data_IF_078511822507
#
_entry.id   IF_078511822507
#
_cell.length_a   1.000
_cell.length_b   1.000
_cell.length_c   1.000
_cell.angle_alpha   90.00
_cell.angle_beta   90.00
_cell.angle_gamma   90.00
#
_symmetry.space_group_name_H-M   'P 1'
#
loop_
_entity.id
_entity.type
_entity.pdbx_description
1 polymer ?
#
# COMPACT_ATOMS: atom_id res chain seq x y z
N UNK A 1 4.48 6.54 19.43
CA UNK A 1 4.69 6.71 17.98
C UNK A 1 5.11 7.90 16.94
N UNK A 2 6.24 8.36 17.44
CA UNK A 2 7.31 8.97 17.35
C UNK A 2 8.56 8.21 16.44
N UNK A 3 8.56 6.97 16.94
CA UNK A 3 9.82 5.84 16.70
C UNK A 3 9.54 5.29 14.89
N UNK A 4 8.02 4.68 15.40
CA UNK A 4 7.62 3.91 13.89
C UNK A 4 7.87 4.98 12.65
N UNK A 5 7.73 5.91 12.91
CA UNK A 5 7.24 6.88 11.66
C UNK A 5 8.68 7.48 11.40
N UNK A 6 10.27 7.16 12.29
CA UNK A 6 11.32 7.44 11.76
C UNK A 6 12.20 6.28 11.35
N UNK A 7 11.19 5.16 11.80
CA UNK A 7 11.35 3.64 10.85
C UNK A 7 11.15 3.36 9.93
N UNK A 8 9.65 4.17 9.28
CA UNK A 8 9.46 3.99 8.09
C UNK A 8 10.21 5.00 6.96
N UNK A 9 10.59 6.03 7.38
CA UNK A 9 11.28 6.84 6.71
C UNK A 9 12.45 6.41 6.49
N UNK A 10 13.22 5.92 7.25
CA UNK A 10 14.47 5.10 6.89
C UNK A 10 14.75 4.54 5.85
N UNK A 11 13.57 4.28 5.58
CA UNK A 11 13.20 2.50 4.57
C UNK A 11 13.12 2.98 3.13
N UNK A 12 12.35 3.84 2.62
CA UNK A 12 12.52 4.47 1.68
C UNK A 12 13.14 5.30 1.07
N UNK A 13 14.33 5.97 1.75
CA UNK A 13 15.65 6.81 1.02
C UNK A 13 16.64 5.96 -0.07
N UNK A 14 16.35 5.22 -0.74
CA UNK A 14 17.42 5.02 -1.88
C UNK A 14 16.94 6.10 -2.80
N UNK A 15 17.70 7.14 -2.88
CA UNK A 15 17.59 8.16 -3.70
C UNK A 15 19.04 8.31 -4.38
N UNK A 16 19.19 8.15 -5.56
CA UNK A 16 20.28 7.90 -5.84
C UNK A 16 20.99 9.20 -6.22
N UNK A 17 22.24 9.47 -5.45
CA UNK A 17 23.02 10.57 -5.62
C UNK A 17 23.33 11.32 -6.64
N UNK A 18 22.59 12.40 -7.33
CA UNK A 18 23.04 12.91 -8.55
C UNK A 18 23.72 14.46 -8.19
N UNK A 19 24.85 14.20 -8.52
CA UNK A 19 25.75 15.84 -8.54
C UNK A 19 25.05 16.86 -8.76
N UNK A 20 24.60 17.85 -8.23
CA UNK A 20 24.52 19.10 -7.96
C UNK A 20 24.71 20.04 -8.59
N UNK A 21 24.45 21.03 -9.57
CA UNK A 21 24.65 22.05 -9.92
C UNK A 21 22.98 23.01 -10.39
N UNK A 22 22.20 23.51 -9.28
CA UNK A 22 20.57 23.98 -9.97
C UNK A 22 20.48 25.13 -8.75
N UNK A 23 19.64 26.07 -8.46
CA UNK A 23 19.30 27.16 -7.95
C UNK A 23 18.54 26.41 -6.86
N UNK A 24 18.66 27.08 -5.60
CA UNK A 24 17.86 26.24 -4.20
C UNK A 24 16.81 25.87 -4.80
N UNK A 25 15.85 26.76 -4.95
CA UNK A 25 14.62 26.86 -5.80
C UNK A 25 13.92 25.90 -6.20
N UNK A 26 14.74 25.57 -7.56
CA UNK A 26 14.38 24.23 -8.35
C UNK A 26 14.86 23.12 -7.93
N UNK A 27 16.02 22.65 -7.36
CA UNK A 27 15.94 21.76 -6.12
C UNK A 27 15.30 21.24 -5.50
N UNK A 28 14.41 21.66 -4.45
CA UNK A 28 13.45 21.69 -3.86
C UNK A 28 12.22 21.58 -4.59
N UNK A 29 11.58 21.86 -5.17
CA UNK A 29 10.58 21.96 -5.52
C UNK A 29 10.48 20.01 -6.69
N UNK A 30 11.85 19.95 -7.19
CA UNK A 30 12.15 18.10 -7.39
C UNK A 30 11.81 17.64 -6.78
N UNK A 31 12.75 17.58 -5.19
CA UNK A 31 12.28 16.82 -4.18
C UNK A 31 11.00 16.34 -3.75
N UNK A 32 9.99 17.84 -3.55
CA UNK A 32 9.11 17.42 -2.97
C UNK A 32 8.27 16.69 -4.68
N UNK A 33 8.17 16.92 -5.31
CA UNK A 33 7.71 16.32 -6.17
C UNK A 33 7.96 14.90 -6.49
N UNK A 34 9.09 14.59 -5.95
CA UNK A 34 9.81 13.00 -6.12
C UNK A 34 9.13 12.29 -4.91
N UNK A 35 9.25 12.84 -3.99
CA UNK A 35 8.28 12.65 -2.59
C UNK A 35 7.01 12.38 -2.73
N UNK A 36 5.96 13.34 -3.38
CA UNK A 36 4.86 13.36 -3.62
C UNK A 36 4.62 11.79 -4.43
N UNK A 37 5.11 11.38 -5.21
CA UNK A 37 5.48 10.46 -6.20
C UNK A 37 5.59 9.24 -5.94
N UNK A 38 6.87 9.18 -4.82
CA UNK A 38 7.14 8.20 -3.89
C UNK A 38 6.07 7.40 -3.67
N UNK A 39 5.01 7.83 -3.27
CA UNK A 39 3.66 7.09 -2.35
C UNK A 39 2.74 7.40 -2.77
N UNK A 40 1.92 6.01 -3.24
CA UNK A 40 0.49 6.20 -3.67
C UNK A 40 -0.75 5.50 -3.15
N UNK A 41 -1.96 5.86 -3.10
CA UNK A 41 -2.91 5.20 -2.16
C UNK A 41 -3.41 3.81 -3.00
N UNK A 42 -3.71 2.58 -2.35
CA UNK A 42 -4.52 1.13 -3.24
C UNK A 42 -4.94 1.75 -3.95
N UNK A 43 -6.19 2.52 -3.84
CA UNK A 43 -7.39 2.95 -4.52
C UNK A 43 -7.55 4.04 -4.71
N UNK A 44 -8.26 5.12 -5.65
CA UNK A 44 -8.80 6.49 -5.55
C UNK A 44 -9.06 6.86 -4.72
N UNK A 45 -10.29 5.98 -4.17
CA UNK A 45 -11.24 6.70 -2.54
C UNK A 45 -10.69 5.42 -1.84
N UNK A 46 -10.31 6.11 -0.39
CA UNK A 46 -10.19 5.07 0.68
C UNK A 46 -11.67 5.50 1.64
N UNK A 47 -11.99 4.40 1.62
CA UNK A 47 -13.17 3.79 2.84
C UNK A 47 -13.01 2.67 3.10
N UNK A 48 -12.76 2.87 4.45
CA UNK A 48 -12.94 1.56 5.40
C UNK A 48 -13.72 1.09 5.22
N UNK A 49 -14.27 -0.14 4.91
CA UNK A 49 -15.71 -1.18 5.79
C UNK A 49 -15.18 -2.05 6.69
N UNK A 50 -14.10 -2.38 7.32
CA UNK A 50 -13.65 -3.22 8.00
C UNK A 50 -11.93 -2.70 8.69
N UNK A 51 -11.97 -2.63 9.69
CA UNK A 51 -10.47 -2.27 10.37
C UNK A 51 -9.71 -3.51 10.68
N UNK A 52 -9.03 -3.10 10.95
CA UNK A 52 -8.19 -4.20 11.68
C UNK A 52 -8.41 -4.72 12.97
N UNK A 53 -8.15 -5.76 13.24
CA UNK A 53 -8.20 -6.02 15.37
C UNK A 53 -9.21 -6.94 15.01
N UNK A 54 -10.00 -7.16 16.88
CA UNK A 54 -10.48 -7.88 16.69
C UNK A 54 -12.04 -7.94 16.12
N UNK A 55 -12.91 -8.55 15.89
CA UNK A 55 -14.30 -8.60 15.29
C UNK A 55 -14.92 -9.73 15.21
N UNK A 56 -16.14 -9.77 14.89
CA UNK A 56 -16.89 -11.14 14.67
C UNK A 56 -16.49 -11.27 13.44
N UNK A 57 -16.43 -12.40 12.94
CA UNK A 57 -16.27 -12.94 11.65
C UNK A 57 -17.48 -12.53 10.70
N UNK A 58 -17.82 -12.20 9.79
CA UNK A 58 -18.58 -11.41 8.85
C UNK A 58 -19.07 -13.09 8.05
N UNK A 59 -18.59 -14.18 7.73
CA UNK A 59 -19.26 -15.55 7.29
C UNK A 59 -20.07 -16.55 8.40
N UNK A 60 -19.38 -16.41 9.99
CA UNK A 60 -19.90 -17.68 10.59
C UNK A 60 -20.35 -17.11 11.91
N UNK A 61 -19.98 -15.53 12.38
CA UNK A 61 -20.31 -14.51 13.18
C UNK A 61 -19.80 -15.08 14.59
N UNK A 62 -18.60 -16.00 14.40
CA UNK A 62 -17.27 -16.32 16.05
C UNK A 62 -16.49 -14.92 16.06
N UNK A 63 -15.87 -15.13 17.21
CA UNK A 63 -14.90 -14.07 17.21
C UNK A 63 -14.00 -14.31 16.59
N UNK A 64 -12.93 -13.25 16.24
CA UNK A 64 -11.86 -13.54 15.11
C UNK A 64 -11.10 -12.38 15.03
N UNK A 65 -10.17 -12.22 14.84
CA UNK A 65 -9.02 -11.14 14.40
C UNK A 65 -9.18 -11.06 13.09
N UNK A 66 -8.74 -9.56 12.57
CA UNK A 66 -8.83 -9.48 11.38
C UNK A 66 -7.49 -8.95 11.32
N UNK A 67 -6.62 -9.60 10.52
CA UNK A 67 -5.26 -9.39 10.42
C UNK A 67 -5.02 -8.18 9.09
N UNK A 68 -5.97 -7.63 8.47
CA UNK A 68 -5.70 -6.72 7.39
C UNK A 68 -7.03 -6.09 8.01
N UNK A 69 -6.86 -5.16 6.75
CA UNK A 69 -8.56 -3.72 6.41
C UNK A 69 -9.01 -4.05 5.04
N UNK A 70 -10.06 -3.98 5.10
CA UNK A 70 -10.86 -4.42 4.21
C UNK A 70 -11.44 -2.14 3.42
N UNK A 71 -11.42 -2.47 2.48
CA UNK A 71 -11.80 -1.07 1.57
C UNK A 71 -13.16 -1.62 0.78
N UNK A 72 -13.73 -0.38 0.62
CA UNK A 72 -14.64 -0.70 -0.15
C UNK A 72 -14.28 -0.49 -1.80
N UNK A 73 -14.54 -1.46 -2.65
CA UNK A 73 -14.50 -1.17 -4.09
C UNK A 73 -14.79 -2.62 -4.80
N UNK A 74 -15.28 -2.24 -6.04
CA UNK A 74 -16.05 -2.77 -6.92
C UNK A 74 -15.26 -2.94 -7.73
N UNK A 75 -14.58 -4.12 -8.22
CA UNK A 75 -13.79 -3.82 -9.79
C UNK A 75 -12.95 -2.83 -9.76
N UNK A 76 -12.42 -2.17 -9.17
CA UNK A 76 -11.56 -0.77 -9.05
C UNK A 76 -10.41 -1.26 -9.62
N UNK A 77 -9.58 -0.07 -10.19
CA UNK A 77 -7.97 -0.38 -10.13
C UNK A 77 -7.56 -0.68 -9.03
N UNK A 78 -6.41 -1.37 -8.39
CA UNK A 78 -5.52 -1.74 -7.33
C UNK A 78 -4.11 -0.84 -7.88
N UNK A 79 -3.59 -0.26 -7.06
CA UNK A 79 -2.28 0.37 -7.39
C UNK A 79 -1.28 0.36 -6.18
N UNK A 80 -0.05 -0.03 -6.57
CA UNK A 80 1.00 0.15 -5.76
C UNK A 80 1.47 0.99 -4.82
N UNK A 81 1.22 0.60 -3.17
CA UNK A 81 1.82 1.67 -2.69
C UNK A 81 2.85 2.38 -2.54
N UNK A 82 3.34 2.00 -2.45
CA UNK A 82 5.35 2.26 -3.19
C UNK A 82 6.33 1.54 -3.84
N UNK A 83 7.05 1.94 -4.21
CA UNK A 83 8.49 1.03 -5.00
C UNK A 83 8.18 0.09 -4.54
N UNK A 84 8.93 -0.88 -5.63
CA UNK A 84 8.89 -2.09 -4.83
C UNK A 84 9.63 -3.10 -5.79
N UNK A 85 8.98 -4.32 -5.26
CA UNK A 85 9.23 -5.83 -6.51
C UNK A 85 7.63 -6.87 -6.32
N UNK A 86 7.54 -7.44 -7.08
CA UNK A 86 6.14 -8.07 -7.12
C UNK A 86 7.04 -9.73 -6.11
N UNK A 87 6.91 -9.68 -5.17
CA UNK A 87 7.13 -10.82 -4.52
C UNK A 87 6.67 -12.37 -4.49
N UNK A 88 5.12 -11.79 -4.58
CA UNK A 88 4.59 -13.34 -5.11
C UNK A 88 3.35 -12.61 -5.40
N UNK A 89 2.44 -13.70 -6.44
CA UNK A 89 1.33 -13.24 -7.10
C UNK A 89 0.69 -14.93 -6.84
N UNK A 90 -0.53 -15.38 -6.84
CA UNK A 90 -1.14 -16.39 -6.89
C UNK A 90 -2.67 -16.23 -6.56
N UNK A 91 -3.34 -17.57 -6.15
CA UNK A 91 -4.65 -17.78 -5.74
C UNK A 91 -4.83 -19.03 -4.56
N UNK A 92 -5.79 -18.68 -3.40
CA UNK A 92 -5.93 -19.54 -3.03
C UNK A 92 -7.42 -19.89 -2.20
N UNK A 93 -7.96 -20.30 -1.31
CA UNK A 93 -9.22 -20.47 -0.96
C UNK A 93 -9.56 -19.36 0.36
N UNK A 94 -8.68 -18.88 0.84
CA UNK A 94 -8.66 -17.42 1.80
C UNK A 94 -8.73 -16.33 1.08
N UNK A 95 -7.69 -16.23 0.18
CA UNK A 95 -7.01 -14.67 0.09
C UNK A 95 -8.10 -14.44 -1.77
N UNK A 96 -8.35 -15.60 -2.23
CA UNK A 96 -8.82 -15.67 -3.70
C UNK A 96 -7.41 -15.57 -4.39
N UNK A 97 -7.35 -14.62 -5.58
CA UNK A 97 -6.63 -13.85 -6.08
C UNK A 97 -5.98 -13.13 -5.36
N UNK A 98 -4.32 -13.23 -5.46
CA UNK A 98 -3.70 -12.20 -4.38
C UNK A 98 -2.38 -11.60 -5.32
N UNK A 99 -1.64 -10.77 -4.90
CA UNK A 99 -0.56 -9.84 -5.27
C UNK A 99 0.06 -9.61 -4.06
N UNK A 100 1.49 -9.75 -3.74
CA UNK A 100 2.53 -9.57 -2.63
C UNK A 100 3.41 -8.77 -3.09
N UNK A 101 3.42 -6.95 -2.92
CA UNK A 101 4.63 -6.78 -3.28
C UNK A 101 5.51 -6.28 -1.89
N UNK A 102 7.17 -6.48 -1.94
CA UNK A 102 7.87 -6.33 -1.63
C UNK A 102 8.47 -4.74 -1.33
N UNK A 103 8.19 -3.82 -0.14
CA UNK A 103 9.00 -3.00 -0.24
C UNK A 103 9.69 -2.49 0.89
N UNK A 104 11.27 -3.10 0.67
CA UNK A 104 12.02 -3.21 1.52
C UNK A 104 11.38 -4.28 3.12
N UNK A 105 11.67 -3.93 4.04
CA UNK A 105 11.77 -5.08 4.92
C UNK A 105 9.64 -5.50 5.28
N UNK A 106 9.16 -4.21 4.12
CA UNK A 106 7.10 -4.60 4.71
C UNK A 106 6.97 -5.16 3.23
N UNK A 107 5.74 -6.02 3.26
CA UNK A 107 5.19 -6.76 2.58
C UNK A 107 3.97 -6.41 2.28
N UNK A 108 3.12 -5.94 1.77
CA UNK A 108 1.97 -5.86 1.08
C UNK A 108 0.92 -6.61 0.34
N UNK A 109 0.49 -7.00 0.89
CA UNK A 109 -0.59 -8.08 0.10
C UNK A 109 -1.93 -7.85 0.05
N UNK A 110 -2.36 -7.55 -1.57
CA UNK A 110 -3.71 -7.71 -2.10
C UNK A 110 -4.37 -8.48 -1.93
N UNK A 111 -5.74 -9.06 -1.57
CA UNK A 111 -6.48 -9.94 -1.43
C UNK A 111 -7.93 -9.45 -2.52
N UNK A 112 -8.34 -10.93 -2.80
CA UNK A 112 -10.00 -11.02 -3.57
C UNK A 112 -9.87 -10.05 -4.84
N UNK A 113 -9.06 -10.59 -5.58
CA UNK A 113 -9.19 -9.96 -6.87
C UNK A 113 -8.94 -10.60 -7.72
N UNK A 114 -9.97 -9.54 -8.36
CA UNK A 114 -10.90 -10.21 -9.99
C UNK A 114 -9.26 -10.48 -10.84
N UNK A 115 -8.39 -9.45 -11.42
CA UNK A 115 -7.22 -9.73 -12.23
C UNK A 115 -5.90 -9.19 -11.54
N UNK A 116 -5.11 -9.41 -11.89
CA UNK A 116 -3.57 -9.53 -11.57
C UNK A 116 -3.16 -9.05 -13.08
N UNK A 117 -2.51 -7.98 -13.05
CA UNK A 117 -1.55 -7.11 -14.16
C UNK A 117 -0.48 -6.95 -13.95
N UNK A 118 0.43 -8.33 -12.84
CA UNK A 118 1.97 -8.52 -12.98
C UNK A 118 2.60 -9.56 -12.30
N UNK A 119 3.71 -9.70 -12.44
CA UNK A 119 4.07 -11.05 -12.33
C UNK A 119 5.18 -11.16 -11.39
N UNK A 120 5.29 -12.13 -10.31
CA UNK A 120 6.47 -12.58 -9.74
C UNK A 120 7.75 -12.22 -10.14
N UNK A 121 8.84 -11.03 -9.48
CA UNK A 121 10.13 -10.92 -10.20
C UNK A 121 9.83 -9.12 -10.68
N UNK A 122 8.13 -8.85 -11.14
CA UNK A 122 8.73 -7.35 -11.73
C UNK A 122 8.20 -6.06 -10.67
N UNK A 123 9.10 -5.10 -11.18
CA UNK A 123 9.57 -4.02 -10.69
C UNK A 123 8.42 -2.66 -10.49
N UNK A 124 7.94 -2.19 -9.32
CA UNK A 124 6.49 -1.84 -9.55
C UNK A 124 7.41 -0.14 -8.72
N UNK A 125 6.64 0.91 -9.25
CA UNK A 125 6.60 2.18 -8.81
C UNK A 125 5.59 2.50 -7.86
N UNK A 126 5.38 3.99 -7.03
CA UNK A 126 4.44 4.20 -6.57
C UNK A 126 3.36 4.66 -7.43
N UNK A 127 1.80 4.03 -7.34
CA UNK A 127 0.75 4.12 -8.35
C UNK A 127 0.17 3.54 -9.33
N UNK A 128 2.02 2.49 -9.81
CA UNK A 128 1.91 1.98 -10.64
C UNK A 128 -0.09 0.61 -10.73
N UNK A 129 -0.19 0.46 -11.60
CA UNK A 129 -1.64 -0.42 -11.95
C UNK A 129 -1.41 -1.83 -11.80
N UNK A 130 -1.73 -2.85 -10.43
CA UNK A 130 -0.79 -3.98 -10.32
C UNK A 130 -2.52 -4.93 -10.53
N UNK A 131 -3.43 -4.76 -10.00
CA UNK A 131 -4.65 -5.67 -10.22
C UNK A 131 -5.54 -4.88 -10.00
N UNK A 132 -6.98 -5.91 -10.40
CA UNK A 132 -8.04 -5.53 -10.28
C UNK A 132 -8.67 -5.72 -8.67
N UNK A 133 -9.57 -4.56 -8.42
CA UNK A 133 -10.29 -5.86 -6.82
C UNK A 133 -11.27 -6.65 -7.30
N UNK A 134 -11.98 -7.47 -6.63
CA UNK A 134 -12.71 -8.62 -7.05
C UNK A 134 -13.41 -9.06 -5.98
N UNK A 135 -13.58 -10.21 -6.02
CA UNK A 135 -15.01 -10.91 -4.79
C UNK A 135 -14.04 -12.35 -5.31
N UNK A 136 -13.22 -12.59 -5.39
CA UNK A 136 -12.15 -14.37 -5.52
C UNK A 136 -12.19 -14.41 -3.63
N UNK A 137 -11.94 -15.73 -3.38
CA UNK A 137 -11.57 -16.50 -2.27
C UNK A 137 -12.56 -16.21 -1.17
N UNK A 138 -12.30 -16.27 0.13
CA UNK A 138 -13.75 -16.45 1.69
C UNK A 138 -13.82 -14.61 1.70
N UNK A 139 -14.75 -14.53 0.73
CA UNK A 139 -15.36 -12.98 0.81
C UNK A 139 -16.60 -13.24 0.75
N UNK A 140 -17.36 -11.93 1.81
CA UNK A 140 -18.76 -11.83 1.66
C UNK A 140 -19.49 -10.70 0.33
N UNK A 141 -18.75 -10.47 0.00
CA UNK A 141 -18.99 -9.41 -1.45
C UNK A 141 -17.71 -8.77 -1.59
N UNK A 142 -17.95 -7.69 -3.28
CA UNK A 142 -16.82 -7.42 -3.62
C UNK A 142 -15.81 -6.19 -2.95
N UNK A 143 -14.56 -6.07 -2.70
CA UNK A 143 -14.11 -5.30 -1.72
C UNK A 143 -12.29 -5.59 -1.88
N UNK A 144 -11.44 -4.74 -1.39
CA UNK A 144 -10.28 -5.02 -1.50
C UNK A 144 -9.71 -5.22 -0.04
N UNK A 145 -9.02 -6.48 0.72
CA UNK A 145 -8.39 -6.64 1.61
C UNK A 145 -7.37 -6.50 1.65
N UNK A 146 -6.35 -6.20 2.38
CA UNK A 146 -5.31 -5.49 2.36
C UNK A 146 -4.49 -5.94 3.85
N UNK A 147 -3.64 -6.76 3.62
CA UNK A 147 -2.91 -7.19 5.18
C UNK A 147 -1.26 -6.87 4.72
N UNK A 148 -0.77 -6.23 5.85
CA UNK A 148 0.90 -5.87 5.96
C UNK A 148 1.87 -6.51 6.98
N UNK A 149 3.06 -6.58 6.49
CA UNK A 149 3.85 -7.45 6.88
C UNK A 149 5.07 -6.59 7.49
N UNK A 150 5.77 -6.16 8.41
CA UNK A 150 7.28 -5.04 9.01
C UNK A 150 7.99 -6.14 9.65
N UNK A 151 9.29 -6.86 8.64
CA UNK A 151 10.01 -7.78 9.38
C UNK A 151 9.28 -9.46 9.82
N UNK A 152 8.21 -10.00 8.76
CA UNK A 152 7.74 -10.72 9.35
C UNK A 152 6.30 -10.73 10.13
N UNK A 153 5.96 -9.55 10.91
CA UNK A 153 5.59 -9.46 11.77
C UNK A 153 4.01 -8.65 10.78
N UNK A 154 2.86 -8.92 11.35
CA UNK A 154 1.75 -8.90 10.59
C UNK A 154 1.50 -7.32 11.86
N UNK A 155 1.10 -6.00 11.05
CA UNK A 155 0.82 -4.54 11.60
C UNK A 155 -0.60 -3.93 11.12
N UNK A 156 -0.88 -3.23 11.59
CA UNK A 156 -2.17 -2.63 10.95
C UNK A 156 -1.65 -1.90 9.75
N UNK A 157 -2.74 -2.10 8.63
CA UNK A 157 -2.08 -1.56 7.33
C UNK A 157 -2.88 0.36 7.33
N UNK A 158 -3.34 0.68 8.46
CA UNK A 158 -3.94 1.51 8.18
C UNK A 158 -2.71 2.78 8.60
N UNK A 159 -1.59 2.27 9.70
CA UNK A 159 -0.51 2.93 9.94
C UNK A 159 0.23 3.48 8.50
N UNK A 160 0.47 2.64 6.49
CA UNK A 160 0.44 2.75 6.21
C UNK A 160 -0.43 4.18 5.01
N UNK A 161 -1.38 3.70 5.38
CA UNK A 161 -2.29 5.03 5.04
C UNK A 161 -2.06 6.70 5.83
N UNK A 162 -2.06 6.42 6.59
CA UNK A 162 -1.65 7.84 7.92
C UNK A 162 -0.50 8.21 7.69
N UNK A 163 1.14 7.00 6.80
CA UNK A 163 2.19 7.30 5.83
C UNK A 163 2.13 7.87 4.95
N UNK A 164 1.30 7.82 4.13
CA UNK A 164 0.78 7.66 2.59
C UNK A 164 0.26 9.32 2.51
N UNK A 165 -0.61 9.51 3.40
CA UNK A 165 -1.28 10.98 3.82
C UNK A 165 0.00 12.13 4.49
N UNK A 166 0.12 12.16 5.48
CA UNK A 166 1.71 12.76 5.66
C UNK A 166 2.84 13.13 4.86
N UNK A 167 3.43 12.02 3.74
CA UNK A 167 4.01 12.46 2.50
C UNK A 167 3.59 13.42 1.97
N UNK A 168 2.45 12.78 1.34
CA UNK A 168 1.69 13.95 0.31
C UNK A 168 1.06 15.29 0.55
N UNK A 169 0.84 15.15 2.32
CA UNK A 169 0.59 16.59 3.23
C UNK A 169 1.56 17.41 2.90
N UNK A 170 2.56 16.69 3.32
CA UNK A 170 4.27 17.43 3.48
C UNK A 170 4.57 18.48 1.93
N UNK A 171 4.19 17.16 1.17
CA UNK A 171 5.15 17.79 0.00
C UNK A 171 4.45 18.90 -0.77
N UNK A 172 2.49 18.43 -1.11
CA UNK A 172 1.78 19.75 -1.38
C UNK A 172 2.01 20.75 -0.48
N UNK A 173 2.86 21.13 0.70
CA UNK A 173 2.72 22.39 1.24
C UNK A 173 3.70 22.92 0.85
N UNK A 174 5.00 22.02 0.27
CA UNK A 174 6.25 22.74 -0.25
C UNK A 174 6.41 22.96 -1.25
N UNK A 175 5.36 22.06 -2.19
CA UNK A 175 5.24 22.79 -3.99
C UNK A 175 4.51 23.88 -4.15
N UNK A 176 3.24 24.13 -3.35
CA UNK A 176 2.86 25.16 -3.24
C UNK A 176 3.43 27.11 -2.71
N UNK A 177 3.78 26.71 -2.23
CA UNK A 177 4.45 27.94 -1.70
C UNK A 177 5.94 27.75 -1.50
#
# INVERSE_FOLDING_TARGET
MQWLFQLLAFMILFVPSVARSATTDGFDREYWMERYLSVSYPLRSITVTSPYGNRKDPINGKAAFHSGIDLRARYENVFAMFDGVVSETGENARAGKYVRLRHGNIIVCYCHLSRIHVRKGDIVIAGDKVAVSGNTGRTTGPHLHITVKMNGKSINPALLFAYVKSVRDEAMRNLLW
#
